data_IF_522060884753
#
_entry.id   IF_522060884753
#
_cell.length_a   1.000
_cell.length_b   1.000
_cell.length_c   1.000
_cell.angle_alpha   90.00
_cell.angle_beta   90.00
_cell.angle_gamma   90.00
#
_symmetry.space_group_name_H-M   'P 1'
#
loop_
_entity.id
_entity.type
_entity.pdbx_description
1 polymer ?
#
# COMPACT_ATOMS: atom_id res chain seq x y z
N UNK A 1 -38.93 -14.20 -7.50
CA UNK A 1 -37.84 -14.64 -6.37
C UNK A 1 -36.39 -14.79 -6.37
N UNK A 2 -35.71 -15.33 -7.45
CA UNK A 2 -34.46 -15.75 -7.66
C UNK A 2 -33.42 -14.44 -8.35
N UNK A 3 -34.80 -13.57 -9.47
CA UNK A 3 -33.94 -12.32 -9.96
C UNK A 3 -33.95 -11.32 -9.09
N UNK A 4 -34.02 -11.19 -7.53
CA UNK A 4 -33.81 -10.39 -6.74
C UNK A 4 -32.47 -10.98 -5.88
N UNK A 5 -32.61 -12.21 -5.58
CA UNK A 5 -31.44 -12.73 -4.93
C UNK A 5 -30.06 -12.09 -6.31
N UNK A 6 -30.14 -12.69 -7.34
CA UNK A 6 -29.04 -12.63 -8.21
C UNK A 6 -28.26 -11.35 -8.35
N UNK A 7 -29.50 -9.79 -8.48
CA UNK A 7 -29.13 -8.90 -8.22
C UNK A 7 -28.50 -8.34 -6.80
N UNK A 8 -28.74 -9.13 -5.69
CA UNK A 8 -28.78 -8.39 -4.36
C UNK A 8 -27.07 -8.79 -4.25
N UNK A 9 -26.37 -10.29 -5.08
CA UNK A 9 -25.11 -10.80 -5.02
C UNK A 9 -24.46 -9.72 -5.98
N UNK A 10 -25.36 -9.68 -6.97
CA UNK A 10 -24.34 -8.69 -7.81
C UNK A 10 -24.09 -7.54 -7.51
N UNK A 11 -24.44 -6.82 -6.60
CA UNK A 11 -24.57 -4.93 -5.86
C UNK A 11 -23.63 -5.68 -4.90
N UNK A 12 -23.65 -6.98 -3.78
CA UNK A 12 -22.14 -7.11 -3.00
C UNK A 12 -20.95 -7.41 -3.62
N UNK A 13 -20.95 -8.16 -4.78
CA UNK A 13 -19.49 -8.25 -5.03
C UNK A 13 -19.55 -7.46 -5.79
N UNK A 14 -19.74 -6.11 -6.40
CA UNK A 14 -19.39 -5.05 -7.02
C UNK A 14 -19.16 -4.21 -5.32
N UNK A 15 -19.74 -3.94 -4.66
CA UNK A 15 -19.50 -3.07 -3.33
C UNK A 15 -18.00 -3.73 -2.97
N UNK A 16 -18.02 -5.12 -2.28
CA UNK A 16 -16.57 -5.52 -2.46
C UNK A 16 -15.57 -5.67 -2.87
N UNK A 17 -15.57 -5.47 -3.85
CA UNK A 17 -14.53 -5.58 -5.23
C UNK A 17 -14.05 -3.91 -4.81
N UNK A 18 -15.08 -2.94 -5.15
CA UNK A 18 -14.81 -1.54 -4.81
C UNK A 18 -14.45 -1.55 -2.98
N UNK A 19 -14.25 -1.73 -2.18
CA UNK A 19 -13.95 -1.56 -0.57
C UNK A 19 -12.79 -2.22 -1.18
N UNK A 20 -11.97 -3.26 -1.78
CA UNK A 20 -11.15 -4.30 -1.84
C UNK A 20 -9.74 -3.29 -2.83
N UNK A 21 -10.44 -2.42 -3.54
CA UNK A 21 -9.70 -1.53 -4.19
C UNK A 21 -9.25 -0.30 -3.75
N UNK A 22 -10.41 0.23 -2.89
CA UNK A 22 -10.38 1.49 -1.90
C UNK A 22 -9.16 1.16 -0.78
N UNK A 23 -9.36 0.10 -0.20
CA UNK A 23 -8.23 0.04 0.36
C UNK A 23 -7.15 -1.15 -0.25
N UNK A 24 -6.76 -1.15 -1.49
CA UNK A 24 -5.40 -1.38 -1.69
C UNK A 24 -4.39 0.21 -1.83
N UNK A 25 -4.04 0.27 -0.50
CA UNK A 25 -2.78 0.94 -0.13
C UNK A 25 -1.64 0.40 -0.47
N UNK A 26 -1.54 0.63 -1.38
CA UNK A 26 0.01 -0.37 -1.70
C UNK A 26 0.78 0.12 0.08
N UNK A 27 0.99 -1.40 0.52
CA UNK A 27 2.30 -0.76 1.73
C UNK A 27 3.41 -0.36 1.18
N UNK A 28 3.43 0.58 0.44
CA UNK A 28 4.80 1.44 0.45
C UNK A 28 4.38 2.32 1.93
N UNK A 29 4.20 1.68 3.09
CA UNK A 29 4.83 2.33 4.46
C UNK A 29 6.00 2.75 4.23
N UNK A 30 6.49 3.05 3.31
CA UNK A 30 7.73 4.25 2.82
C UNK A 30 6.78 6.01 3.35
N UNK A 31 7.07 5.93 4.80
CA UNK A 31 6.60 7.37 4.82
C UNK A 31 7.90 8.02 4.44
N UNK A 32 7.59 8.61 3.42
CA UNK A 32 8.36 9.94 2.33
C UNK A 32 9.39 10.58 3.34
N UNK A 33 10.01 9.88 3.93
CA UNK A 33 11.14 10.99 4.98
C UNK A 33 11.97 11.82 4.11
N UNK A 34 11.99 12.61 4.11
CA UNK A 34 12.83 13.42 3.08
C UNK A 34 14.58 13.48 3.94
N UNK A 35 15.15 13.33 3.24
CA UNK A 35 16.75 13.32 3.69
C UNK A 35 17.30 14.20 2.36
N UNK A 36 19.05 14.59 3.04
CA UNK A 36 19.62 15.06 2.67
C UNK A 36 20.81 14.24 2.88
N UNK A 37 21.11 13.72 3.34
CA UNK A 37 22.43 12.72 3.76
C UNK A 37 21.51 11.47 4.30
N UNK A 38 22.19 10.59 4.25
CA UNK A 38 21.83 8.95 5.35
C UNK A 38 21.79 8.90 6.65
N UNK A 39 22.47 9.78 7.38
CA UNK A 39 22.02 10.25 8.81
C UNK A 39 20.64 10.60 8.90
N UNK A 40 19.88 11.62 8.29
CA UNK A 40 18.43 12.05 8.25
C UNK A 40 17.97 10.81 8.24
N UNK A 41 17.98 9.57 7.78
CA UNK A 41 17.14 9.04 7.92
C UNK A 41 17.27 7.74 8.96
N UNK A 42 16.18 6.36 9.37
CA UNK A 42 16.34 5.70 10.20
C UNK A 42 17.85 4.67 9.96
N UNK A 43 17.71 3.73 11.13
CA UNK A 43 19.07 3.38 10.99
C UNK A 43 18.69 2.03 10.15
N UNK A 44 19.53 1.32 9.42
CA UNK A 44 19.48 0.60 8.19
C UNK A 44 18.56 0.66 6.82
N UNK A 45 18.44 2.63 6.62
CA UNK A 45 17.76 3.26 5.46
C UNK A 45 19.08 3.94 4.74
N UNK A 46 18.59 4.52 4.11
CA UNK A 46 19.78 5.32 2.84
C UNK A 46 18.79 6.67 2.41
N UNK A 47 19.66 7.49 1.89
CA UNK A 47 18.90 8.72 1.25
C UNK A 47 19.42 8.50 -0.09
N UNK A 48 17.95 8.41 -1.14
CA UNK A 48 18.02 8.43 -2.32
C UNK A 48 17.30 9.49 -2.94
N UNK A 49 17.46 10.21 -3.86
CA UNK A 49 16.43 10.90 -4.27
C UNK A 49 16.01 12.11 -3.35
N UNK A 50 16.50 12.18 -2.08
CA UNK A 50 16.27 13.13 -1.24
C UNK A 50 15.08 12.61 -0.46
N UNK A 51 14.75 11.53 -0.59
CA UNK A 51 13.85 10.38 0.16
C UNK A 51 14.71 9.10 1.08
N UNK A 52 14.08 8.83 2.34
CA UNK A 52 14.62 7.75 2.91
C UNK A 52 14.10 6.19 2.09
N UNK A 53 15.12 5.41 1.52
CA UNK A 53 14.69 4.13 1.30
C UNK A 53 15.60 2.95 2.33
N UNK A 54 14.05 2.05 2.87
CA UNK A 54 14.83 0.90 3.60
C UNK A 54 15.76 -0.06 2.65
N UNK A 55 16.75 -0.03 2.71
CA UNK A 55 17.72 -1.55 2.76
C UNK A 55 16.84 -2.76 2.90
N UNK A 56 16.50 -3.55 2.24
CA UNK A 56 15.84 -4.47 2.25
C UNK A 56 16.54 -5.58 1.64
N UNK A 57 17.96 -5.25 1.50
CA UNK A 57 19.04 -6.43 1.51
C UNK A 57 18.87 -6.99 2.85
N UNK A 58 17.84 -8.13 3.15
CA UNK A 58 18.31 -8.98 4.24
C UNK A 58 17.15 -10.22 3.99
N UNK A 59 16.49 -10.46 3.19
CA UNK A 59 15.70 -11.66 3.84
C UNK A 59 16.29 -12.62 2.09
N UNK A 60 17.36 -13.02 1.89
CA UNK A 60 17.37 -14.38 1.12
C UNK A 60 17.99 -15.63 1.83
#
# INVERSE_FOLDING_TARGET
MAKTLILFYVMVFFFTFFILMANCETDDGVMQIPCKKDSDCPPFWYCFRQVCYRNLVLQQ
#
